data_IF_970877971969
#
_entry.id   IF_970877971969
#
_cell.length_a   1.000
_cell.length_b   1.000
_cell.length_c   1.000
_cell.angle_alpha   90.00
_cell.angle_beta   90.00
_cell.angle_gamma   90.00
#
_symmetry.space_group_name_H-M   'P 1'
#
loop_
_entity.id
_entity.type
_entity.pdbx_description
1 polymer ?
#
# COMPACT_ATOMS: atom_id res chain seq x y z
N UNK A 1 -2.50 -4.68 -20.46
CA UNK A 1 -3.36 -3.91 -19.78
C UNK A 1 -3.64 -4.10 -18.63
N UNK A 2 -4.60 -4.99 -18.23
CA UNK A 2 -4.62 -5.29 -16.89
C UNK A 2 -3.81 -5.27 -15.79
N UNK A 3 -2.95 -6.10 -15.97
CA UNK A 3 -1.86 -6.20 -14.63
C UNK A 3 -1.22 -4.86 -14.91
N UNK A 4 -1.18 -3.85 -15.54
CA UNK A 4 -0.86 -2.67 -15.77
C UNK A 4 -1.24 -1.79 -14.69
N UNK A 5 -2.85 -1.56 -14.62
CA UNK A 5 -3.56 -1.07 -13.95
C UNK A 5 -3.91 -1.40 -12.70
N UNK A 6 -3.53 -2.74 -12.37
CA UNK A 6 -3.37 -3.31 -10.71
C UNK A 6 -2.17 -3.07 -10.15
N UNK A 7 -1.45 -2.77 -10.38
CA UNK A 7 -0.21 -1.83 -9.97
C UNK A 7 0.11 -0.41 -10.18
N UNK A 8 -0.29 -0.02 -11.30
CA UNK A 8 -0.51 1.51 -10.48
C UNK A 8 -1.68 1.23 -9.02
N UNK A 9 -2.81 0.61 -9.63
CA UNK A 9 -3.81 0.85 -8.36
C UNK A 9 -3.02 0.68 -6.68
N UNK A 10 -2.21 -0.78 -6.87
CA UNK A 10 -1.44 -1.25 -5.67
C UNK A 10 -0.69 0.03 -5.17
N UNK A 11 -0.12 0.74 -6.40
CA UNK A 11 1.31 1.85 -5.80
C UNK A 11 0.30 3.18 -5.35
N UNK A 12 -0.58 3.70 -6.09
CA UNK A 12 -1.76 4.39 -5.45
C UNK A 12 -2.14 4.27 -3.47
N UNK A 13 -2.42 2.64 -3.55
CA UNK A 13 -3.18 2.17 -1.96
C UNK A 13 -1.76 2.39 -1.17
N UNK A 14 -0.80 2.13 -1.34
CA UNK A 14 0.40 2.02 -0.51
C UNK A 14 1.09 3.20 -0.42
N UNK A 15 1.46 4.00 -1.31
CA UNK A 15 1.79 5.56 -1.31
C UNK A 15 0.47 6.80 -0.60
N UNK A 16 -0.59 6.48 -0.81
CA UNK A 16 -1.22 7.12 0.32
C UNK A 16 -1.18 7.88 1.55
N UNK A 17 -0.68 6.58 2.19
CA UNK A 17 -0.27 7.05 3.90
C UNK A 17 0.24 8.30 3.73
N UNK A 18 1.75 8.89 3.12
CA UNK A 18 2.15 9.77 3.04
C UNK A 18 1.07 10.93 3.00
N UNK A 19 -0.06 11.28 2.11
CA UNK A 19 -0.67 12.35 1.95
C UNK A 19 -1.41 12.30 3.74
N UNK A 20 -2.28 11.46 3.64
CA UNK A 20 -2.77 11.09 4.78
C UNK A 20 -2.57 11.32 5.99
N UNK A 21 -1.31 11.27 6.48
CA UNK A 21 -0.48 11.68 7.33
C UNK A 21 -0.23 13.08 7.40
N UNK A 22 0.40 13.72 6.38
CA UNK A 22 0.58 14.69 5.95
C UNK A 22 -0.82 15.70 6.21
N UNK A 23 -2.13 15.62 5.88
CA UNK A 23 -3.19 15.79 6.25
C UNK A 23 -3.86 16.16 7.40
N UNK A 24 -3.25 14.70 8.21
CA UNK A 24 -3.70 14.81 9.91
C UNK A 24 -2.93 15.84 10.50
N UNK A 25 -1.82 15.80 9.97
CA UNK A 25 -0.91 16.66 10.30
C UNK A 25 -0.98 18.16 10.55
N UNK A 26 -1.37 18.70 9.13
CA UNK A 26 -1.79 20.08 9.12
C UNK A 26 -3.48 20.19 8.98
N UNK A 27 -4.02 19.27 10.12
CA UNK A 27 -5.23 19.75 10.32
C UNK A 27 -6.47 20.02 9.16
N UNK A 28 -6.19 19.19 8.38
CA UNK A 28 -7.48 19.33 7.21
C UNK A 28 -8.46 19.16 7.49
N UNK A 29 -9.40 20.22 7.54
CA UNK A 29 -10.86 20.40 7.68
C UNK A 29 -11.69 20.56 6.38
N UNK A 30 -12.07 18.89 6.22
CA UNK A 30 -12.78 18.92 4.47
C UNK A 30 -14.36 18.69 4.92
N UNK A 31 -14.89 18.40 6.39
CA UNK A 31 -16.05 18.89 6.74
C UNK A 31 -16.06 19.74 7.64
N UNK A 32 -16.92 20.64 7.86
CA UNK A 32 -17.54 22.03 8.49
C UNK A 32 -17.63 21.48 9.79
N UNK A 33 -17.08 20.29 10.69
CA UNK A 33 -17.20 19.50 11.56
C UNK A 33 -16.10 19.02 11.83
N UNK A 34 -15.90 18.69 13.85
CA UNK A 34 -14.74 18.88 14.28
C UNK A 34 -13.61 17.47 13.69
N UNK A 35 -12.26 18.18 14.05
CA UNK A 35 -11.24 18.01 13.24
C UNK A 35 -11.29 16.17 13.62
N UNK A 36 -11.66 15.64 14.70
CA UNK A 36 -11.64 14.69 14.84
C UNK A 36 -12.70 13.53 13.99
N UNK A 37 -13.46 13.99 13.22
CA UNK A 37 -14.18 13.52 12.60
C UNK A 37 -13.48 13.25 11.33
N UNK A 38 -13.16 14.49 10.54
CA UNK A 38 -12.22 14.11 9.85
C UNK A 38 -10.85 13.89 9.43
N UNK A 39 -10.22 13.18 10.50
CA UNK A 39 -9.38 12.58 11.26
C UNK A 39 -9.89 10.93 10.82
N UNK A 40 -10.88 10.94 11.91
CA UNK A 40 -11.19 9.31 11.40
C UNK A 40 -11.50 9.27 9.64
N UNK A 41 -11.94 9.78 9.02
CA UNK A 41 -12.67 9.63 7.61
C UNK A 41 -11.35 9.27 6.67
N UNK A 42 -10.60 10.44 7.05
CA UNK A 42 -8.82 10.26 6.53
C UNK A 42 -7.92 8.66 6.72
N UNK A 43 -8.21 8.43 8.02
CA UNK A 43 -7.71 7.14 8.48
C UNK A 43 -8.53 6.15 7.67
N UNK A 44 -9.80 6.05 7.71
CA UNK A 44 -10.77 5.15 6.75
C UNK A 44 -10.66 4.48 5.12
N UNK A 45 -10.13 6.17 4.45
CA UNK A 45 -9.84 6.05 3.65
C UNK A 45 -9.07 4.51 2.53
N UNK A 46 -7.73 4.27 3.21
CA UNK A 46 -7.21 3.42 2.74
C UNK A 46 -8.08 1.91 2.71
N UNK A 47 -8.70 1.70 4.03
CA UNK A 47 -9.36 0.62 4.46
C UNK A 47 -10.28 0.54 3.14
N UNK A 48 -11.06 1.49 2.80
CA UNK A 48 -12.17 1.63 1.81
C UNK A 48 -11.68 1.35 0.39
N UNK A 49 -10.11 1.74 -0.13
CA UNK A 49 -9.96 1.36 -1.17
C UNK A 49 -9.30 -0.34 -1.18
N UNK A 50 -8.94 -0.43 -0.55
CA UNK A 50 -8.38 -2.25 -0.08
C UNK A 50 -9.52 -2.75 -0.58
N UNK A 51 -11.21 -2.18 0.20
CA UNK A 51 -11.87 -3.36 0.01
C UNK A 51 -12.55 -3.00 -1.44
N UNK A 52 -12.99 -2.18 -1.98
CA UNK A 52 -13.15 -1.76 -3.37
C UNK A 52 -12.07 -2.91 -4.39
N UNK A 53 -11.06 -2.62 -4.31
CA UNK A 53 -10.08 -3.10 -4.95
C UNK A 53 -9.92 -4.82 -4.55
N UNK A 54 -10.37 -5.38 -3.67
CA UNK A 54 -10.76 -7.03 -2.97
C UNK A 54 -11.56 -7.45 -3.87
N UNK A 55 -12.93 -6.92 -4.20
CA UNK A 55 -14.05 -6.81 -4.79
C UNK A 55 -13.95 -7.18 -6.19
N UNK A 56 -13.15 -5.89 -6.73
CA UNK A 56 -13.09 -6.10 -8.00
C UNK A 56 -12.05 -7.33 -8.39
N UNK A 57 -10.96 -7.74 -7.64
CA UNK A 57 -10.23 -8.50 -7.90
C UNK A 57 -10.68 -9.91 -8.06
N UNK A 58 -11.47 -10.05 -7.02
CA UNK A 58 -12.45 -11.46 -6.88
C UNK A 58 -13.29 -11.74 -8.21
N UNK A 59 -14.09 -10.79 -8.77
CA UNK A 59 -14.91 -10.45 -9.73
C UNK A 59 -14.26 -10.39 -11.19
N UNK A 60 -12.80 -10.53 -11.23
CA UNK A 60 -12.24 -10.55 -12.19
C UNK A 60 -10.66 -11.80 -12.22
N UNK A 61 -10.35 -11.86 -10.98
CA UNK A 61 -9.48 -13.05 -11.08
C UNK A 61 -9.72 -14.47 -10.87
N UNK A 62 -9.11 -15.28 -11.52
CA UNK A 62 -9.09 -16.80 -11.04
C UNK A 62 -8.05 -16.82 -10.23
N UNK A 63 -8.33 -18.21 -9.29
CA UNK A 63 -7.52 -18.09 -8.08
C UNK A 63 -6.28 -19.36 -8.90
N UNK A 64 -5.08 -19.19 -8.86
CA UNK A 64 -3.87 -19.72 -9.10
C UNK A 64 -3.32 -20.99 -8.42
N UNK A 65 -3.51 -21.55 -8.10
CA UNK A 65 -2.99 -22.83 -7.06
C UNK A 65 -1.00 -23.01 -7.51
N UNK A 66 -0.40 -22.86 -6.77
CA UNK A 66 0.90 -22.81 -7.23
C UNK A 66 1.57 -23.89 -6.33
N UNK A 67 1.49 -24.76 -7.67
CA UNK A 67 2.11 -26.21 -7.14
C UNK A 67 3.53 -26.63 -6.84
N UNK A 68 4.36 -27.23 -6.21
CA UNK A 68 5.94 -27.37 -6.06
C UNK A 68 6.86 -25.95 -5.47
N UNK A 69 6.56 -25.88 -3.97
CA UNK A 69 7.02 -24.71 -3.73
C UNK A 69 8.30 -25.41 -2.70
N UNK A 70 9.20 -25.17 -2.89
CA UNK A 70 10.77 -25.34 -2.55
C UNK A 70 11.09 -24.87 -0.82
N UNK A 71 10.78 -23.29 -1.12
CA UNK A 71 11.38 -22.71 0.28
C UNK A 71 9.82 -21.65 0.34
N UNK A 72 9.57 -21.34 1.37
CA UNK A 72 8.55 -20.37 1.95
C UNK A 72 9.14 -19.34 2.55
N UNK A 73 9.76 -18.16 2.60
CA UNK A 73 10.18 -16.86 3.48
C UNK A 73 8.82 -16.11 4.05
N UNK A 74 8.61 -15.75 5.48
CA UNK A 74 7.82 -15.02 5.28
C UNK A 74 8.35 -13.29 5.98
N UNK A 75 8.01 -12.43 4.88
CA UNK A 75 8.68 -10.84 4.77
C UNK A 75 7.84 -10.08 5.35
N UNK A 76 7.18 -10.07 6.21
CA UNK A 76 5.76 -9.30 6.57
C UNK A 76 6.79 -7.77 7.17
N UNK A 77 8.02 -8.59 7.88
CA UNK A 77 9.18 -7.87 8.83
C UNK A 77 9.87 -6.57 7.80
N UNK A 78 10.13 -6.81 6.37
CA UNK A 78 10.95 -6.18 5.66
C UNK A 78 10.25 -4.90 5.47
N UNK A 79 9.31 -4.83 4.78
CA UNK A 79 8.14 -4.18 4.31
C UNK A 79 7.77 -2.64 5.39
N UNK A 80 7.90 -3.13 6.76
CA UNK A 80 7.56 -2.32 7.54
C UNK A 80 8.20 -0.95 7.75
N UNK A 81 9.56 -1.18 7.73
CA UNK A 81 10.58 -0.62 7.46
C UNK A 81 9.92 1.40 6.31
N UNK A 82 9.41 0.48 5.39
CA UNK A 82 9.44 1.73 4.20
C UNK A 82 7.93 2.50 4.99
N UNK A 83 7.09 1.88 5.65
CA UNK A 83 6.12 2.24 5.93
C UNK A 83 6.34 3.52 6.94
N UNK A 84 7.20 3.19 8.32
CA UNK A 84 7.83 3.97 9.23
C UNK A 84 8.44 5.63 8.28
N UNK A 85 9.09 4.79 7.85
CA UNK A 85 9.82 6.27 6.34
C UNK A 85 8.27 6.95 5.80
N UNK A 86 7.82 6.60 5.54
CA UNK A 86 6.26 7.56 5.11
C UNK A 86 5.80 8.15 5.99
N UNK A 87 5.74 7.82 7.21
CA UNK A 87 5.34 8.31 8.49
C UNK A 87 6.02 9.60 9.00
N UNK A 88 7.54 9.39 8.41
CA UNK A 88 8.29 10.40 9.15
C UNK A 88 8.59 11.45 8.01
N UNK A 89 8.11 10.98 6.87
CA UNK A 89 8.18 12.29 5.44
C UNK A 89 6.80 12.82 5.86
N UNK A 90 6.02 12.43 5.74
CA UNK A 90 4.44 12.60 6.41
C UNK A 90 4.12 14.07 7.36
N UNK A 91 5.38 13.51 8.55
CA UNK A 91 5.43 14.62 9.92
C UNK A 91 5.96 15.72 9.24
N UNK A 92 7.00 15.53 8.75
CA UNK A 92 8.09 16.11 8.53
C UNK A 92 7.86 17.28 7.50
N UNK A 93 6.85 17.70 6.77
CA UNK A 93 6.25 18.36 5.76
C UNK A 93 5.73 19.68 6.37
N UNK A 94 6.10 21.04 5.86
CA UNK A 94 5.69 21.78 6.30
C UNK A 94 4.56 22.24 5.30
N UNK A 95 4.78 21.77 3.76
CA UNK A 95 4.72 22.86 2.68
C UNK A 95 4.03 21.55 1.17
N UNK A 96 2.76 22.13 0.93
CA UNK A 96 2.07 21.11 -0.10
C UNK A 96 2.99 21.04 -0.97
N UNK A 97 3.27 21.81 -1.55
CA UNK A 97 4.20 21.97 -2.72
C UNK A 97 4.88 20.88 -2.27
N UNK A 98 5.88 21.13 -1.49
CA UNK A 98 7.07 19.86 -1.21
C UNK A 98 6.60 18.36 -1.14
N UNK A 99 5.28 18.58 -0.04
CA UNK A 99 4.59 17.02 -0.32
C UNK A 99 4.25 16.71 -1.66
N UNK A 100 3.68 17.45 -2.59
CA UNK A 100 3.34 17.48 -3.90
C UNK A 100 4.84 16.71 -4.62
N UNK A 101 5.54 17.31 -4.42
CA UNK A 101 6.97 16.80 -5.26
C UNK A 101 7.46 15.25 -4.55
N UNK A 102 7.60 15.28 -3.66
CA UNK A 102 8.06 14.01 -2.85
C UNK A 102 7.18 13.07 -2.83
N UNK A 103 5.74 13.11 -3.12
CA UNK A 103 4.84 12.53 -3.07
C UNK A 103 5.34 11.57 -4.71
N UNK A 104 4.88 12.81 -6.09
CA UNK A 104 5.54 12.53 -7.25
C UNK A 104 6.84 11.15 -7.33
N UNK A 105 7.83 11.82 -6.95
CA UNK A 105 9.54 10.84 -6.83
C UNK A 105 8.65 9.73 -6.28
N UNK A 106 8.66 9.39 -4.63
CA UNK A 106 8.11 8.29 -3.82
C UNK A 106 7.42 7.66 -5.14
N UNK A 107 6.34 7.80 -5.34
CA UNK A 107 5.16 7.12 -6.73
C UNK A 107 6.09 6.25 -8.00
N UNK A 108 6.53 7.13 -8.36
CA UNK A 108 7.65 6.96 -9.55
C UNK A 108 8.56 5.65 -8.82
N UNK A 109 9.62 6.02 -7.89
CA UNK A 109 9.92 4.65 -7.42
C UNK A 109 9.13 3.20 -6.68
N UNK A 110 8.22 3.47 -6.41
CA UNK A 110 7.63 2.83 -5.84
C UNK A 110 6.81 1.49 -7.07
N UNK A 111 6.45 2.87 -7.98
CA UNK A 111 6.03 2.39 -9.42
C UNK A 111 6.92 1.14 -9.73
N UNK A 112 8.40 1.59 -10.10
CA UNK A 112 9.47 1.27 -10.87
C UNK A 112 9.78 -0.17 -10.20
N UNK A 113 9.72 -0.18 -8.70
CA UNK A 113 10.39 -0.97 -7.59
C UNK A 113 9.26 -2.28 -7.32
N UNK A 114 9.39 -3.34 -7.32
CA UNK A 114 8.57 -4.08 -6.63
C UNK A 114 7.79 -4.24 -5.95
N UNK A 115 8.44 -3.43 -4.21
CA UNK A 115 7.94 -3.42 -3.37
C UNK A 115 5.95 -3.02 -3.90
N UNK A 116 5.37 -2.06 -4.33
CA UNK A 116 4.35 -1.89 -4.44
C UNK A 116 3.24 -2.97 -4.12
N UNK A 117 3.53 -4.28 -4.52
CA UNK A 117 2.12 -5.37 -4.05
C UNK A 117 2.49 -5.38 -2.40
N UNK A 118 3.14 -4.60 -1.42
CA UNK A 118 2.84 -4.60 0.14
C UNK A 118 2.08 -3.54 0.22
N UNK A 119 1.02 -4.09 1.12
CA UNK A 119 0.02 -2.82 1.46
C UNK A 119 -0.38 -3.86 3.08
N UNK A 120 0.21 -2.73 4.45
CA UNK A 120 0.17 -2.91 5.54
C UNK A 120 -1.53 -3.28 5.73
N UNK A 121 -2.32 -2.83 4.64
CA UNK A 121 -3.63 -2.53 5.08
C UNK A 121 -4.11 -4.51 5.19
N UNK A 122 -3.88 -5.45 4.40
CA UNK A 122 -4.17 -6.45 3.85
C UNK A 122 -3.42 -7.54 5.30
N UNK A 123 -2.28 -6.96 5.65
CA UNK A 123 -1.54 -7.52 7.02
C UNK A 123 -2.30 -6.94 8.14
N UNK A 124 -2.77 -6.17 8.16
CA UNK A 124 -4.58 -5.80 9.51
C UNK A 124 -5.51 -6.61 8.98
N UNK A 125 -6.29 -7.05 8.24
CA UNK A 125 -7.02 -8.08 8.02
C UNK A 125 -6.63 -9.27 7.60
N UNK A 126 -5.13 -9.48 8.18
CA UNK A 126 -4.43 -10.72 8.82
C UNK A 126 -4.23 -11.59 7.19
N UNK A 127 -4.06 -11.08 6.25
CA UNK A 127 -3.14 -11.63 4.96
C UNK A 127 -1.86 -11.55 5.37
N UNK A 128 -0.92 -12.72 5.10
CA UNK A 128 0.36 -12.67 5.34
C UNK A 128 1.17 -12.48 3.77
N UNK A 129 2.59 -12.04 3.70
CA UNK A 129 2.98 -12.25 2.43
C UNK A 129 4.48 -13.29 2.81
N UNK A 130 4.71 -13.31 1.42
CA UNK A 130 5.63 -14.94 1.49
C UNK A 130 6.36 -14.77 0.47
N UNK A 131 7.60 -14.57 0.52
CA UNK A 131 8.46 -15.47 -0.98
C UNK A 131 8.44 -17.00 -1.25
N UNK A 132 7.96 -17.25 -1.94
CA UNK A 132 7.99 -18.69 -2.57
C UNK A 132 9.27 -18.47 -3.67
N UNK A 133 10.20 -19.47 -3.77
CA UNK A 133 10.86 -19.78 -4.57
C UNK A 133 10.61 -21.03 -5.35
N UNK A 134 10.27 -20.99 -6.63
CA UNK A 134 9.99 -22.45 -7.61
C UNK A 134 11.15 -23.12 -7.49
N UNK A 135 10.95 -24.63 -7.78
CA UNK A 135 11.85 -25.46 -8.02
C UNK A 135 13.20 -24.95 -8.96
N UNK A 136 12.58 -24.01 -10.08
CA UNK A 136 13.24 -23.49 -11.63
C UNK A 136 14.29 -21.70 -10.59
N UNK A 137 14.29 -21.85 -9.56
CA UNK A 137 14.57 -20.60 -8.74
C UNK A 137 13.98 -19.04 -9.23
N UNK A 138 12.56 -19.39 -9.39
CA UNK A 138 12.15 -17.78 -9.64
C UNK A 138 11.50 -17.71 -8.23
N UNK A 139 11.47 -16.14 -7.81
CA UNK A 139 11.00 -16.07 -6.63
C UNK A 139 9.40 -15.56 -6.73
N UNK A 140 8.94 -15.98 -6.33
CA UNK A 140 7.61 -15.23 -6.04
C UNK A 140 7.13 -15.00 -5.27
N UNK A 141 6.01 -13.72 -4.60
CA UNK A 141 5.73 -13.04 -3.88
C UNK A 141 4.24 -13.65 -3.86
N UNK A 142 3.96 -14.29 -3.01
CA UNK A 142 1.88 -14.56 -2.55
C UNK A 142 1.87 -14.16 -1.35
N UNK A 143 0.44 -13.63 -1.09
CA UNK A 143 -0.63 -13.12 -0.14
C UNK A 143 -1.30 -14.04 0.03
N UNK A 144 -1.22 -14.71 1.56
CA UNK A 144 -2.28 -15.93 1.69
C UNK A 144 -2.79 -15.32 2.91
#
# INVERSE_FOLDING_TARGET
MIKSLHKLFFTLISTIWIVIIYGIDQKWNFVNQSNLLTTICLALTPFLLITIWYIITRLFCSNDNVSNCENIDEVNNDFLANYLGYFFIGIGLDNCHTLAWIYIILFIFTFASQTQFFNPMLLLIGYKYYYITTDKGTKIMIIS
#
